data_IF_879163672571
#
_entry.id   IF_879163672571
#
_cell.length_a   1.000
_cell.length_b   1.000
_cell.length_c   1.000
_cell.angle_alpha   90.00
_cell.angle_beta   90.00
_cell.angle_gamma   90.00
#
_symmetry.space_group_name_H-M   'P 1'
#
loop_
_entity.id
_entity.type
_entity.pdbx_description
1 polymer ?
#
# COMPACT_ATOMS: atom_id res chain seq x y z
N UNK A 1 -25.69 -43.60 -5.29
CA UNK A 1 -25.37 -41.88 -4.81
C UNK A 1 -24.04 -41.91 -4.74
N UNK A 2 -23.36 -41.21 -5.79
CA UNK A 2 -21.58 -41.17 -5.69
C UNK A 2 -21.88 -39.37 -5.33
N UNK A 3 -20.76 -39.96 -4.20
CA UNK A 3 -20.21 -38.84 -3.30
C UNK A 3 -18.97 -38.37 -4.05
N UNK A 4 -18.68 -37.25 -4.72
CA UNK A 4 -17.41 -36.78 -5.42
C UNK A 4 -16.32 -36.26 -4.25
N UNK A 5 -15.39 -36.64 -4.15
CA UNK A 5 -13.78 -36.53 -3.03
C UNK A 5 -13.60 -34.98 -2.91
N UNK A 6 -13.60 -34.72 -1.63
CA UNK A 6 -13.56 -33.46 -1.32
C UNK A 6 -11.98 -32.92 -2.08
N UNK A 7 -12.02 -31.65 -2.45
CA UNK A 7 -10.31 -31.27 -2.79
C UNK A 7 -9.32 -31.22 -2.14
N UNK A 8 -8.24 -31.65 -2.47
CA UNK A 8 -7.12 -31.29 -1.44
C UNK A 8 -7.06 -29.68 -0.84
N UNK A 9 -6.95 -30.17 0.61
CA UNK A 9 -6.63 -28.67 1.17
C UNK A 9 -5.29 -27.96 0.31
N UNK A 10 -5.81 -26.14 0.35
CA UNK A 10 -4.37 -25.60 -0.05
C UNK A 10 -3.04 -25.41 0.17
N UNK A 11 -2.05 -25.73 0.59
CA UNK A 11 -1.10 -26.18 0.91
C UNK A 11 -0.74 -24.95 1.58
N UNK A 12 -0.16 -24.99 2.67
CA UNK A 12 0.29 -23.67 3.68
C UNK A 12 1.55 -23.18 2.96
N UNK A 13 0.46 -21.68 2.66
CA UNK A 13 2.12 -20.55 2.05
C UNK A 13 2.68 -20.61 3.45
N UNK A 14 4.37 -20.90 3.48
CA UNK A 14 5.22 -20.23 4.61
C UNK A 14 4.93 -18.60 4.76
N UNK A 15 4.20 -18.34 5.96
CA UNK A 15 4.49 -17.06 6.09
C UNK A 15 5.95 -16.24 5.48
N UNK A 16 6.41 -15.07 5.14
CA UNK A 16 6.99 -14.55 4.87
C UNK A 16 8.13 -14.20 6.58
N UNK A 17 9.22 -14.44 6.75
CA UNK A 17 9.72 -14.27 7.71
C UNK A 17 10.33 -12.72 8.13
N UNK A 18 9.46 -12.09 8.35
CA UNK A 18 9.82 -10.81 8.90
C UNK A 18 10.33 -10.17 9.89
N UNK A 19 11.26 -11.17 10.28
CA UNK A 19 12.68 -10.89 11.24
C UNK A 19 13.66 -9.70 11.05
N UNK A 20 13.48 -9.86 9.62
CA UNK A 20 14.10 -8.94 9.07
C UNK A 20 12.98 -7.51 8.99
N UNK A 21 13.63 -6.50 10.04
CA UNK A 21 13.21 -5.30 10.17
C UNK A 21 13.10 -4.70 8.79
N UNK A 22 12.02 -4.44 8.04
CA UNK A 22 12.58 -4.02 6.61
C UNK A 22 12.10 -2.27 7.43
N UNK A 23 13.18 -1.70 6.97
CA UNK A 23 13.29 -0.29 6.94
C UNK A 23 13.74 0.45 5.37
N UNK A 24 13.45 1.66 5.28
CA UNK A 24 13.59 2.34 4.08
C UNK A 24 14.83 2.13 2.93
N UNK A 25 16.12 2.10 3.88
CA UNK A 25 16.82 1.79 3.34
C UNK A 25 17.07 0.53 2.62
N UNK A 26 16.74 -0.47 3.43
CA UNK A 26 16.84 -1.68 2.85
C UNK A 26 15.75 -2.30 1.84
N UNK A 27 14.68 -1.13 1.99
CA UNK A 27 13.61 -1.69 0.66
C UNK A 27 14.73 -0.69 -0.80
N UNK A 28 15.58 0.11 -0.02
CA UNK A 28 16.28 1.43 -1.03
C UNK A 28 17.21 -0.03 -1.48
N UNK A 29 18.00 -0.60 -1.24
CA UNK A 29 19.02 -1.48 -1.56
C UNK A 29 18.41 -2.90 -2.66
N UNK A 30 17.42 -3.19 -1.95
CA UNK A 30 16.80 -4.48 -2.75
C UNK A 30 16.42 -3.70 -4.10
N UNK A 31 15.44 -2.61 -4.11
CA UNK A 31 14.96 -2.11 -5.77
C UNK A 31 16.12 -1.26 -6.29
N UNK A 32 17.44 -1.59 -6.03
CA UNK A 32 18.49 -1.27 -6.52
C UNK A 32 19.03 -2.60 -7.38
N UNK A 33 19.04 -3.89 -6.75
CA UNK A 33 19.55 -4.73 -6.98
C UNK A 33 18.83 -5.40 -8.15
N UNK A 34 17.30 -5.68 -7.77
CA UNK A 34 16.11 -5.93 -8.59
C UNK A 34 16.14 -5.75 -9.88
N UNK A 35 16.48 -3.75 -9.91
CA UNK A 35 17.36 -3.20 -10.94
C UNK A 35 18.29 -3.22 -12.39
N UNK A 36 18.95 -3.32 -11.11
CA UNK A 36 20.42 -4.18 -12.15
C UNK A 36 20.19 -5.53 -12.26
N UNK A 37 19.83 -6.67 -12.45
CA UNK A 37 19.29 -7.85 -12.90
C UNK A 37 18.07 -7.50 -14.06
N UNK A 38 18.13 -6.30 -14.20
CA UNK A 38 17.08 -6.33 -15.49
C UNK A 38 15.30 -6.37 -14.92
N UNK A 39 15.36 -6.12 -13.63
CA UNK A 39 13.88 -6.23 -13.15
C UNK A 39 13.14 -4.72 -13.25
N UNK A 40 12.16 -5.09 -13.56
CA UNK A 40 10.82 -3.72 -14.18
C UNK A 40 10.17 -3.96 -13.12
N UNK A 41 9.51 -2.69 -12.78
CA UNK A 41 8.82 -2.20 -11.43
C UNK A 41 7.51 -1.72 -12.56
N UNK A 42 6.30 -1.90 -12.58
CA UNK A 42 5.27 -1.04 -13.22
C UNK A 42 4.11 -1.12 -12.05
N UNK A 43 3.65 0.33 -12.18
CA UNK A 43 2.71 0.48 -11.05
C UNK A 43 1.42 0.63 -11.59
N UNK A 44 0.51 -0.78 -10.95
CA UNK A 44 -0.39 -0.81 -11.65
C UNK A 44 -1.93 0.34 -11.27
N UNK A 45 -1.94 0.97 -10.06
CA UNK A 45 -2.59 1.79 -9.52
C UNK A 45 -2.12 2.71 -8.23
N UNK A 46 -3.09 3.16 -7.54
CA UNK A 46 -2.87 4.11 -6.57
C UNK A 46 -4.17 3.77 -5.83
N UNK A 47 -3.68 3.00 -4.64
CA UNK A 47 -4.74 2.52 -3.75
C UNK A 47 -4.92 3.90 -3.18
N UNK A 48 -6.07 4.37 -2.45
CA UNK A 48 -6.40 5.50 -1.36
C UNK A 48 -5.30 4.77 -0.26
N UNK A 49 -5.05 5.70 0.57
CA UNK A 49 -4.80 5.76 2.18
C UNK A 49 -6.23 5.88 2.60
N UNK A 50 -6.13 5.04 3.84
CA UNK A 50 -7.45 5.17 4.44
C UNK A 50 -7.43 6.03 5.71
N UNK A 51 -6.68 5.70 6.55
CA UNK A 51 -5.83 6.40 7.49
C UNK A 51 -4.44 6.88 7.33
N UNK A 52 -3.98 8.12 7.53
CA UNK A 52 -2.44 7.81 7.52
C UNK A 52 -1.75 8.12 9.60
N UNK A 53 -1.54 7.05 9.56
CA UNK A 53 -1.31 6.88 11.26
C UNK A 53 -0.07 8.22 12.11
N UNK A 54 0.95 8.86 11.21
CA UNK A 54 1.98 9.86 11.31
C UNK A 54 1.45 10.90 11.51
N UNK A 55 0.48 11.33 11.12
CA UNK A 55 -0.03 12.53 11.22
C UNK A 55 -0.90 12.95 12.45
N UNK A 56 0.35 13.23 13.77
CA UNK A 56 -0.21 14.17 14.29
C UNK A 56 -1.28 15.09 14.55
N UNK A 57 -2.22 14.98 14.28
CA UNK A 57 -3.54 15.78 13.97
C UNK A 57 -3.28 17.08 14.38
N UNK A 58 -2.98 17.89 13.17
CA UNK A 58 -2.79 19.10 12.78
C UNK A 58 -3.63 19.86 12.09
N UNK A 59 -4.51 20.23 13.12
CA UNK A 59 -6.05 21.27 12.22
C UNK A 59 -5.75 21.30 10.75
N UNK A 60 -6.53 21.33 9.84
CA UNK A 60 -6.76 21.70 8.52
C UNK A 60 -7.60 23.02 8.48
N UNK A 61 -7.29 23.87 8.30
CA UNK A 61 -7.66 25.09 8.70
C UNK A 61 -8.95 24.72 7.27
N UNK A 62 -10.17 24.88 7.60
CA UNK A 62 -11.38 24.60 6.77
C UNK A 62 -10.76 26.03 5.41
N UNK A 63 -11.44 25.54 4.65
CA UNK A 63 -11.53 26.48 4.01
C UNK A 63 -12.60 27.93 4.00
N UNK A 64 -12.45 28.72 4.21
CA UNK A 64 -13.51 30.02 5.05
C UNK A 64 -13.72 30.34 3.46
N UNK A 65 -14.87 30.46 3.46
CA UNK A 65 -15.80 30.85 2.54
C UNK A 65 -15.88 32.26 1.85
N UNK A 66 -15.32 32.74 0.89
CA UNK A 66 -15.35 34.03 0.10
C UNK A 66 -16.36 34.80 0.54
N UNK A 67 -17.06 35.54 0.83
CA UNK A 67 -18.14 35.96 0.56
C UNK A 67 -18.04 36.63 -0.89
N UNK A 68 -18.95 36.02 -2.22
CA UNK A 68 -19.08 36.90 -3.37
C UNK A 68 -19.99 37.92 -3.66
N UNK A 69 -19.09 39.06 -3.64
CA UNK A 69 -19.90 40.63 -3.70
C UNK A 69 -20.39 40.59 -5.33
N UNK A 70 -22.23 40.24 -4.95
CA UNK A 70 -23.08 40.41 -6.40
C UNK A 70 -22.77 42.10 -6.47
N UNK A 71 -22.84 41.99 -7.97
CA UNK A 71 -22.37 42.95 -8.73
C UNK A 71 -24.05 44.10 -8.57
N UNK A 72 -24.85 45.21 -8.60
CA UNK A 72 -25.27 45.80 -8.94
C UNK A 72 -25.10 46.83 -9.73
#
# INVERSE_FOLDING_TARGET
MSLSPRPPAPRARRAPDLSRELTSERIADHLAEFRREGGRIERIGTTRVLTRIDETTTDVPRPVAVPTRTRA
#
